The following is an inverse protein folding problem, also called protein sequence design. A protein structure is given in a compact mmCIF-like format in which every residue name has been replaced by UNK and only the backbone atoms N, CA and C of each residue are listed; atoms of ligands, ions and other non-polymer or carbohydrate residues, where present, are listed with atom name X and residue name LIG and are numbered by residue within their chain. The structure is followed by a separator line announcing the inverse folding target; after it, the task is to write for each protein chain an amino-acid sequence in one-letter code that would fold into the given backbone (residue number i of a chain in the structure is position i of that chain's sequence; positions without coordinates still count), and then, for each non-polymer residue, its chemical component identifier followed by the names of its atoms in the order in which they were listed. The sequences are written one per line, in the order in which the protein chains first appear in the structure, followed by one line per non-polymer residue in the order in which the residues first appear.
data_IF_407801375048
#
_entry.id   IF_407801375048
#
_cell.length_a   1.000
_cell.length_b   1.000
_cell.length_c   1.000
_cell.angle_alpha   90.00
_cell.angle_beta   90.00
_cell.angle_gamma   90.00
#
_symmetry.space_group_name_H-M   'P 1'
#
loop_
_entity.id
_entity.type
_entity.pdbx_description
1 polymer ?
#
# COMPACT_ATOMS: atom_id res chain seq x y z
N UNK A 1 -3.17 -31.63 -19.72
CA UNK A 1 -3.07 -30.59 -18.34
C UNK A 1 -2.30 -30.11 -17.32
N UNK A 2 -1.10 -31.17 -17.39
CA UNK A 2 -0.06 -31.43 -16.74
C UNK A 2 0.94 -29.65 -17.36
N UNK A 3 1.60 -30.28 -18.91
CA UNK A 3 1.78 -29.19 -19.64
C UNK A 3 1.18 -27.75 -19.77
N UNK A 4 0.13 -27.76 -19.03
CA UNK A 4 -0.47 -26.31 -18.78
C UNK A 4 -0.03 -25.57 -17.34
N UNK A 5 0.05 -26.22 -16.24
CA UNK A 5 0.31 -26.14 -15.16
C UNK A 5 1.67 -25.80 -15.19
N UNK A 6 2.67 -26.89 -15.77
CA UNK A 6 4.16 -26.35 -16.12
C UNK A 6 4.75 -25.11 -16.31
N UNK A 7 3.60 -24.72 -17.58
CA UNK A 7 3.74 -23.16 -18.17
C UNK A 7 3.23 -22.22 -17.09
N UNK A 8 2.07 -22.01 -16.29
CA UNK A 8 1.65 -21.64 -15.46
C UNK A 8 3.05 -21.33 -14.28
N UNK A 9 3.31 -22.28 -13.72
CA UNK A 9 4.86 -22.37 -13.41
C UNK A 9 5.77 -21.64 -13.49
N UNK A 10 6.56 -22.24 -14.85
CA UNK A 10 7.30 -20.85 -15.38
C UNK A 10 6.81 -19.24 -15.28
N UNK A 11 5.65 -18.82 -15.26
CA UNK A 11 4.95 -17.62 -15.67
C UNK A 11 5.04 -17.13 -14.53
N UNK A 12 4.55 -17.84 -13.34
CA UNK A 12 4.90 -17.57 -11.82
C UNK A 12 6.22 -17.54 -11.08
N UNK A 13 7.20 -18.22 -11.29
CA UNK A 13 8.62 -17.66 -11.32
C UNK A 13 9.20 -16.61 -11.87
N UNK A 14 8.95 -16.26 -13.50
CA UNK A 14 9.59 -14.94 -14.47
C UNK A 14 8.73 -14.08 -13.33
N UNK A 15 7.65 -13.99 -13.40
CA UNK A 15 6.84 -12.68 -12.31
C UNK A 15 7.20 -12.98 -11.11
N UNK A 16 7.54 -14.10 -10.28
CA UNK A 16 8.26 -13.62 -8.87
C UNK A 16 9.87 -13.15 -9.11
N UNK A 17 9.81 -13.58 -10.07
CA UNK A 17 11.53 -13.32 -9.76
C UNK A 17 12.14 -11.76 -10.76
N UNK A 18 11.41 -11.23 -11.55
CA UNK A 18 10.98 -10.09 -12.45
C UNK A 18 11.92 -10.47 -12.91
N UNK A 19 12.26 -11.44 -14.21
CA UNK A 19 13.25 -11.12 -15.16
C UNK A 19 12.63 -12.24 -16.31
N UNK A 20 13.16 -12.16 -17.44
CA UNK A 20 13.39 -13.46 -18.12
C UNK A 20 14.13 -14.40 -17.65
N UNK A 21 13.68 -15.02 -17.72
CA UNK A 21 14.32 -16.81 -16.77
C UNK A 21 15.22 -17.44 -18.58
N UNK A 22 16.23 -18.13 -18.55
CA UNK A 22 16.95 -19.12 -19.31
C UNK A 22 16.03 -20.31 -19.08
N UNK A 23 16.28 -21.23 -20.48
CA UNK A 23 15.83 -22.51 -20.23
C UNK A 23 16.30 -23.10 -19.12
N UNK A 24 17.12 -23.04 -19.09
CA UNK A 24 18.58 -24.31 -17.52
C UNK A 24 17.63 -23.16 -16.22
N UNK A 25 17.61 -22.24 -15.91
CA UNK A 25 16.89 -21.63 -15.20
C UNK A 25 15.05 -21.98 -14.75
N UNK A 26 14.55 -22.19 -16.23
CA UNK A 26 13.35 -22.90 -15.91
C UNK A 26 13.08 -24.37 -15.82
N UNK A 27 14.06 -24.98 -16.26
CA UNK A 27 14.73 -26.34 -15.40
C UNK A 27 14.71 -26.66 -14.45
N UNK A 28 15.47 -25.73 -13.75
CA UNK A 28 16.28 -25.63 -12.40
C UNK A 28 15.07 -25.62 -11.62
N UNK A 29 14.13 -24.59 -11.33
CA UNK A 29 12.99 -24.08 -10.90
C UNK A 29 11.76 -24.56 -10.75
N UNK A 30 11.26 -25.34 -12.58
CA UNK A 30 10.18 -25.60 -12.63
C UNK A 30 10.14 -27.05 -12.94
N UNK A 31 11.00 -26.95 -14.12
CA UNK A 31 10.09 -28.26 -15.16
C UNK A 31 10.51 -29.97 -14.60
N UNK A 32 12.16 -29.76 -13.96
CA UNK A 32 12.47 -30.67 -12.82
C UNK A 32 11.85 -31.38 -11.90
N UNK A 33 10.87 -30.05 -11.00
CA UNK A 33 10.04 -30.37 -10.07
C UNK A 33 9.23 -31.11 -10.57
N UNK A 34 8.64 -31.53 -11.80
CA UNK A 34 7.64 -32.35 -12.25
C UNK A 34 7.97 -34.00 -12.41
N UNK A 35 7.68 -34.25 -11.73
CA UNK A 35 8.60 -36.16 -12.01
C UNK A 35 7.39 -36.94 -11.93
N UNK A 36 7.20 -38.17 -12.75
CA UNK A 36 6.55 -38.96 -13.19
C UNK A 36 5.68 -39.78 -11.47
N UNK A 37 6.54 -39.96 -10.42
CA UNK A 37 6.30 -40.39 -9.30
C UNK A 37 5.91 -39.73 -8.28
N UNK A 38 5.91 -38.28 -8.61
CA UNK A 38 5.33 -37.17 -7.73
C UNK A 38 3.80 -36.76 -7.92
N UNK A 39 2.75 -36.72 -7.02
CA UNK A 39 1.73 -36.09 -7.37
C UNK A 39 1.89 -34.89 -7.73
N UNK A 40 0.74 -34.36 -8.70
CA UNK A 40 0.60 -33.08 -9.03
C UNK A 40 0.85 -31.43 -8.39
N UNK A 41 0.15 -31.71 -7.25
CA UNK A 41 0.18 -30.68 -6.51
C UNK A 41 1.47 -30.38 -5.33
N UNK A 42 2.13 -31.65 -5.17
CA UNK A 42 3.33 -31.52 -4.35
C UNK A 42 4.33 -30.97 -5.58
N UNK A 43 4.46 -31.14 -6.91
CA UNK A 43 5.36 -30.62 -7.79
C UNK A 43 4.92 -28.90 -7.69
N UNK A 44 3.45 -28.42 -7.61
CA UNK A 44 3.58 -27.10 -7.81
C UNK A 44 4.20 -26.77 -6.65
N UNK A 45 3.46 -26.93 -5.35
CA UNK A 45 4.46 -26.41 -4.01
C UNK A 45 5.89 -26.74 -4.08
N UNK A 46 6.43 -27.92 -4.38
CA UNK A 46 7.92 -27.74 -4.62
C UNK A 46 8.60 -26.13 -5.63
N UNK A 47 8.12 -25.54 -6.54
CA UNK A 47 8.03 -24.81 -7.30
C UNK A 47 7.48 -23.41 -6.59
N UNK A 48 6.59 -23.70 -5.89
CA UNK A 48 6.16 -22.20 -5.06
C UNK A 48 7.46 -22.06 -3.64
N UNK A 49 7.87 -23.16 -3.16
CA UNK A 49 8.32 -23.00 -2.21
C UNK A 49 10.28 -22.23 -2.49
N UNK A 50 10.56 -23.20 -3.53
CA UNK A 50 11.80 -22.71 -4.28
C UNK A 50 12.08 -21.33 -4.41
N UNK A 51 10.95 -21.33 -5.06
CA UNK A 51 10.47 -19.56 -5.68
C UNK A 51 10.85 -18.39 -4.78
N UNK A 52 9.75 -18.63 -3.48
CA UNK A 52 9.85 -17.80 -2.46
C UNK A 52 10.94 -17.98 -1.27
N UNK A 53 11.72 -18.65 -1.16
CA UNK A 53 12.48 -19.07 -0.32
C UNK A 53 13.87 -18.34 -1.41
N UNK A 54 13.80 -18.25 -2.89
CA UNK A 54 15.18 -18.12 -3.34
C UNK A 54 15.42 -16.78 -3.20
N UNK A 55 17.07 -16.38 -2.73
CA UNK A 55 17.33 -15.23 -2.73
C UNK A 55 17.13 -14.11 -3.79
N UNK A 56 16.85 -14.38 -4.48
CA UNK A 56 16.66 -13.90 -6.12
C UNK A 56 14.76 -12.94 -6.05
N UNK A 57 13.85 -13.84 -4.80
CA UNK A 57 12.53 -13.40 -4.71
C UNK A 57 12.60 -12.62 -3.48
N UNK A 58 13.91 -13.12 -2.47
CA UNK A 58 13.87 -11.99 -1.21
C UNK A 58 14.29 -10.89 -1.01
N UNK A 59 15.34 -10.57 -2.39
CA UNK A 59 16.65 -9.89 -2.21
C UNK A 59 16.17 -9.24 -3.42
N UNK A 60 15.09 -8.33 -4.21
CA UNK A 60 15.24 -8.00 -5.57
C UNK A 60 16.05 -6.82 -5.55
N UNK A 61 16.38 -6.32 -4.94
CA UNK A 61 17.72 -5.18 -5.26
C UNK A 61 19.43 -6.14 -5.60
N UNK A 62 19.08 -7.46 -5.47
CA UNK A 62 21.00 -8.29 -5.31
C UNK A 62 21.10 -8.46 -6.90
N UNK A 63 19.71 -8.05 -7.99
CA UNK A 63 20.33 -8.14 -9.41
C UNK A 63 20.42 -6.62 -9.90
N UNK A 64 19.85 -5.79 -9.49
CA UNK A 64 20.22 -4.31 -9.37
C UNK A 64 21.81 -3.77 -9.48
N UNK A 65 22.38 -4.62 -8.08
CA UNK A 65 23.82 -4.28 -8.18
C UNK A 65 24.59 -5.20 -8.84
N UNK A 66 24.01 -6.19 -9.02
CA UNK A 66 24.76 -7.24 -9.93
C UNK A 66 25.16 -6.57 -11.91
N UNK A 67 24.27 -6.07 -11.90
CA UNK A 67 23.75 -5.14 -13.42
C UNK A 67 24.25 -3.48 -13.27
N UNK A 68 25.71 -3.62 -13.36
CA UNK A 68 26.41 -1.74 -13.37
C UNK A 68 25.38 -0.99 -14.78
N UNK A 69 24.08 -1.34 -15.63
CA UNK A 69 23.24 -0.76 -16.77
C UNK A 69 22.07 -0.75 -15.54
N UNK A 70 21.50 0.22 -15.81
CA UNK A 70 19.64 0.53 -15.65
C UNK A 70 19.01 -0.44 -16.83
N UNK A 71 19.08 -1.88 -16.53
CA UNK A 71 18.43 -2.62 -16.91
C UNK A 71 16.52 -2.08 -17.22
N UNK A 72 15.77 -1.97 -18.03
CA UNK A 72 14.34 -1.75 -17.71
C UNK A 72 13.44 -2.33 -17.36
N UNK A 73 13.70 -3.74 -16.66
CA UNK A 73 13.23 -4.46 -16.00
C UNK A 73 13.21 -4.16 -14.66
N UNK A 74 14.49 -3.69 -14.31
CA UNK A 74 15.01 -3.64 -12.84
C UNK A 74 13.95 -1.92 -13.12
N UNK A 75 14.58 -1.35 -13.44
CA UNK A 75 13.50 0.00 -13.40
C UNK A 75 12.01 -0.03 -13.22
N UNK A 76 11.26 -0.96 -13.60
CA UNK A 76 9.77 -1.18 -14.03
C UNK A 76 9.46 -1.67 -12.21
N UNK A 77 10.35 -3.01 -11.91
CA UNK A 77 10.42 -3.98 -10.95
C UNK A 77 10.57 -2.65 -9.75
N UNK A 78 11.56 -1.79 -9.51
CA UNK A 78 11.63 -0.78 -8.36
C UNK A 78 10.59 0.05 -8.48
N UNK A 79 10.00 0.68 -9.41
CA UNK A 79 8.94 1.59 -9.79
C UNK A 79 7.57 0.73 -9.49
N UNK A 80 7.43 -0.42 -9.41
CA UNK A 80 6.31 -1.30 -9.21
C UNK A 80 6.27 -0.92 -7.85
N UNK A 81 7.36 -1.59 -7.30
CA UNK A 81 7.96 -1.90 -5.67
C UNK A 81 7.68 -0.26 -4.90
N UNK A 82 8.19 0.25 -5.43
CA UNK A 82 8.08 1.68 -4.67
C UNK A 82 6.92 2.52 -4.99
N UNK A 83 5.79 1.90 -5.70
CA UNK A 83 4.32 2.73 -6.12
C UNK A 83 3.72 1.66 -5.52
N UNK A 84 3.36 0.71 -5.42
CA UNK A 84 2.48 -0.48 -5.11
C UNK A 84 2.92 -1.48 -3.79
N UNK A 85 4.36 -1.58 -3.81
CA UNK A 85 4.58 -2.81 -2.90
C UNK A 85 4.29 -3.86 -3.63
N UNK A 86 4.28 -4.20 -5.14
CA UNK A 86 4.11 -5.27 -6.20
C UNK A 86 4.81 -5.02 -7.23
N UNK A 87 4.91 -6.47 -7.80
CA UNK A 87 5.24 -6.71 -8.83
C UNK A 87 5.04 -5.90 -10.40
N UNK A 88 5.86 -5.36 -11.33
CA UNK A 88 4.81 -4.91 -12.20
C UNK A 88 3.76 -5.55 -12.83
N UNK A 89 2.89 -4.57 -13.19
CA UNK A 89 1.73 -4.64 -13.88
C UNK A 89 2.07 -5.50 -15.72
N UNK A 90 1.30 -5.93 -16.47
CA UNK A 90 0.93 -6.17 -17.50
C UNK A 90 1.08 -5.06 -18.47
N UNK A 91 0.85 -3.85 -18.00
CA UNK A 91 1.24 -2.57 -19.00
C UNK A 91 2.63 -2.46 -18.72
N UNK A 92 3.19 -2.37 -17.35
CA UNK A 92 4.52 -1.92 -17.78
C UNK A 92 5.44 -3.00 -18.28
N UNK A 93 5.14 -4.30 -18.58
CA UNK A 93 5.68 -5.46 -19.36
C UNK A 93 5.61 -5.18 -20.72
N UNK A 94 4.85 -4.79 -20.67
CA UNK A 94 3.99 -4.42 -21.92
C UNK A 94 5.24 -2.86 -22.72
N UNK A 95 5.08 -2.24 -21.84
CA UNK A 95 6.43 -0.75 -22.03
C UNK A 95 7.90 -1.16 -22.53
N UNK A 96 8.07 -1.94 -21.40
CA UNK A 96 9.76 -2.87 -21.58
C UNK A 96 9.92 -3.66 -22.82
N UNK A 97 8.91 -4.36 -23.16
CA UNK A 97 8.83 -5.07 -24.29
C UNK A 97 8.44 -4.20 -25.74
N UNK A 98 8.47 -2.87 -25.89
CA UNK A 98 8.25 -1.74 -26.71
C UNK A 98 9.90 -1.11 -26.38
N UNK A 99 10.20 -0.99 -26.04
CA UNK A 99 11.83 -0.42 -25.39
C UNK A 99 11.03 0.88 -24.88
N UNK A 100 10.02 1.21 -24.14
CA UNK A 100 9.66 2.62 -23.41
C UNK A 100 10.24 2.72 -22.13
N UNK A 101 11.19 2.21 -21.54
CA UNK A 101 11.68 2.90 -20.06
C UNK A 101 13.45 2.88 -20.23
N UNK A 102 13.47 3.68 -21.48
CA UNK A 102 15.19 3.81 -21.95
C UNK A 102 15.32 5.61 -21.26
N UNK A 103 14.30 6.27 -20.66
CA UNK A 103 14.99 7.44 -20.47
C UNK A 103 13.78 7.81 -19.13
N UNK A 104 13.94 9.18 -18.64
CA UNK A 104 12.95 9.74 -18.13
C UNK A 104 11.88 10.02 -17.92
N UNK A 105 11.59 10.90 -19.24
CA UNK A 105 10.52 11.21 -19.47
C UNK A 105 9.53 10.05 -19.52
N UNK A 106 9.64 8.68 -20.00
CA UNK A 106 8.67 7.59 -20.11
C UNK A 106 9.04 7.30 -19.02
N UNK A 107 9.79 6.51 -18.20
CA UNK A 107 9.86 6.54 -16.52
C UNK A 107 8.40 7.15 -16.12
N UNK A 108 8.82 8.88 -15.87
CA UNK A 108 7.64 9.40 -15.52
C UNK A 108 6.08 9.08 -15.51
N UNK A 109 6.10 9.08 -17.18
CA UNK A 109 5.22 9.12 -17.72
C UNK A 109 4.17 7.71 -16.77
N UNK A 110 4.94 6.54 -16.86
CA UNK A 110 4.47 5.63 -16.21
C UNK A 110 4.01 5.22 -14.39
N UNK A 111 5.25 6.59 -13.70
CA UNK A 111 4.84 6.86 -12.57
C UNK A 111 3.39 7.73 -12.36
N UNK A 112 3.33 8.62 -13.22
CA UNK A 112 1.85 9.87 -13.40
C UNK A 112 1.14 8.37 -13.71
N UNK A 113 0.98 7.71 -14.19
CA UNK A 113 0.13 6.52 -14.61
C UNK A 113 -0.12 5.81 -13.13
N UNK A 114 0.72 5.48 -12.59
CA UNK A 114 0.67 4.69 -11.71
C UNK A 114 0.09 5.89 -10.28
N UNK A 115 0.56 6.51 -10.09
CA UNK A 115 -0.04 7.11 -9.25
C UNK A 115 -1.77 7.20 -8.77
N UNK A 116 -2.12 7.34 -10.21
CA UNK A 116 -3.78 6.99 -10.56
C UNK A 116 -4.60 5.86 -9.92
N UNK A 117 -3.46 4.64 -9.81
CA UNK A 117 -3.95 3.24 -9.19
C UNK A 117 -4.34 3.30 -7.94
N UNK A 118 -5.21 2.71 -7.23
CA UNK A 118 -5.77 2.47 -5.67
C UNK A 118 -4.77 2.05 -5.16
N UNK A 119 -3.52 0.96 -5.30
CA UNK A 119 -2.51 0.13 -4.80
C UNK A 119 -1.58 1.48 -4.32
N UNK A 120 -1.47 2.63 -4.77
CA UNK A 120 -0.56 3.65 -4.69
C UNK A 120 -1.10 4.55 -3.61
N UNK A 121 -2.66 4.65 -3.18
CA UNK A 121 -3.18 5.53 -2.32
C UNK A 121 -2.99 4.29 -1.20
N UNK A 122 -3.31 3.47 -1.23
CA UNK A 122 -3.16 2.25 -0.37
C UNK A 122 -1.94 2.38 0.53
N UNK A 123 -1.01 2.49 -0.57
CA UNK A 123 0.55 1.87 -0.12
C UNK A 123 1.31 3.58 0.29
N UNK A 124 0.21 4.64 0.18
CA UNK A 124 0.96 5.78 0.39
C UNK A 124 0.17 5.95 1.63
N UNK A 125 -1.07 5.72 1.92
CA UNK A 125 -1.86 5.55 3.42
C UNK A 125 -0.89 4.86 4.02
N UNK A 126 -0.45 3.37 4.20
CA UNK A 126 0.20 2.54 4.81
C UNK A 126 1.65 3.53 5.20
N UNK A 127 2.56 3.95 4.44
CA UNK A 127 3.45 4.77 4.68
C UNK A 127 3.21 5.99 5.80
N UNK A 128 1.98 6.99 5.61
CA UNK A 128 1.53 8.11 7.01
C UNK A 128 1.13 7.71 8.07
N UNK A 129 0.54 6.05 8.09
CA UNK A 129 0.01 5.29 9.38
C UNK A 129 1.12 5.36 10.36
N UNK A 130 2.60 4.51 8.94
CA UNK A 130 3.56 4.46 10.19
C UNK A 130 4.20 5.66 10.44
N UNK A 131 4.01 6.78 9.56
CA UNK A 131 4.85 7.70 9.93
C UNK A 131 4.91 8.62 11.27
N UNK A 132 3.82 8.64 11.45
CA UNK A 132 2.64 8.72 12.42
C UNK A 132 3.04 7.84 13.86
N UNK A 133 3.13 6.81 13.63
CA UNK A 133 3.57 6.13 14.59
C UNK A 133 1.94 5.11 14.95
N UNK A 134 1.03 4.93 14.16
CA UNK A 134 -0.03 4.30 14.37
C UNK A 134 -0.13 3.34 13.73
N UNK A 135 0.39 2.99 13.12
CA UNK A 135 -0.11 1.31 12.30
C UNK A 135 0.14 0.30 13.27
N UNK A 136 -0.34 -0.61 12.96
CA UNK A 136 -0.33 -1.65 13.92
C UNK A 136 -0.79 -1.92 15.31
N UNK A 137 -0.77 -0.08 16.26
CA UNK A 137 -1.69 -0.34 17.18
C UNK A 137 -2.93 -0.86 17.17
N UNK A 138 -3.05 -0.92 18.41
CA UNK A 138 -4.96 -1.44 19.00
C UNK A 138 -5.46 0.00 19.34
N UNK A 139 -6.97 -0.18 19.14
CA UNK A 139 -7.72 0.87 19.04
C UNK A 139 -7.29 1.50 20.59
N UNK A 140 -7.45 2.61 20.64
CA UNK A 140 -7.30 3.56 21.72
C UNK A 140 -8.35 3.18 22.90
N UNK A 141 -7.81 2.98 24.15
CA UNK A 141 -8.82 2.74 24.97
C UNK A 141 -8.64 3.33 26.27
N UNK A 142 -9.29 4.18 26.99
CA UNK A 142 -9.28 4.70 28.67
C UNK A 142 -9.96 4.50 29.45
N UNK A 143 -9.43 4.82 30.82
CA UNK A 143 -10.34 4.83 31.77
C UNK A 143 -11.56 5.12 32.21
N UNK A 144 -12.57 4.13 32.23
CA UNK A 144 -14.47 4.48 32.12
C UNK A 144 -14.15 5.90 33.26
N UNK A 145 -13.97 5.75 34.27
CA UNK A 145 -13.71 6.48 35.52
C UNK A 145 -13.44 8.18 34.77
N UNK A 146 -12.63 8.20 34.46
CA UNK A 146 -12.29 9.24 33.73
C UNK A 146 -12.88 9.95 32.68
N UNK A 147 -12.68 8.75 31.79
CA UNK A 147 -13.46 9.14 30.25
C UNK A 147 -14.75 8.03 29.93
N UNK A 148 -15.97 8.19 30.73
CA UNK A 148 -17.23 7.38 30.60
C UNK A 148 -17.54 7.09 29.02
N UNK A 149 -17.41 8.57 28.30
CA UNK A 149 -18.17 8.31 26.89
C UNK A 149 -16.98 8.21 25.96
N UNK A 150 -15.58 7.75 26.74
CA UNK A 150 -15.13 7.48 25.50
C UNK A 150 -14.88 5.58 25.11
N UNK A 151 -15.40 5.31 23.94
CA UNK A 151 -16.00 3.78 23.41
C UNK A 151 -14.86 3.15 22.53
N UNK A 152 -15.35 1.76 22.02
CA UNK A 152 -14.67 1.40 20.96
C UNK A 152 -14.77 1.97 19.59
N UNK A 153 -16.45 2.21 19.73
CA UNK A 153 -17.03 2.62 18.85
C UNK A 153 -16.53 4.14 18.27
N UNK A 154 -16.77 4.97 19.10
CA UNK A 154 -16.22 6.17 18.96
C UNK A 154 -14.28 6.12 18.50
N UNK A 155 -13.50 5.60 19.29
CA UNK A 155 -12.10 5.09 18.47
C UNK A 155 -12.22 4.37 17.54
N UNK A 156 -12.86 3.92 16.76
CA UNK A 156 -12.82 3.22 15.12
C UNK A 156 -13.32 4.34 14.72
N UNK A 157 -14.56 5.36 14.80
CA UNK A 157 -15.07 6.48 13.95
C UNK A 157 -13.80 7.64 14.12
N UNK A 158 -12.92 7.56 15.02
CA UNK A 158 -11.86 8.57 15.06
C UNK A 158 -10.95 7.79 14.58
N UNK A 159 -10.73 6.76 13.90
CA UNK A 159 -9.62 6.15 13.18
C UNK A 159 -9.79 6.28 11.23
N UNK A 160 -11.76 6.15 11.55
CA UNK A 160 -12.11 6.58 10.10
C UNK A 160 -11.40 8.18 9.97
N UNK A 161 -12.15 8.54 10.71
CA UNK A 161 -11.93 10.08 10.36
C UNK A 161 -10.46 10.79 10.01
N UNK A 162 -9.27 10.37 10.47
CA UNK A 162 -8.45 10.12 9.96
C UNK A 162 -7.89 9.79 9.00
N UNK A 163 -8.21 8.75 8.54
CA UNK A 163 -8.48 7.86 7.21
C UNK A 163 -8.82 9.17 6.17
N UNK A 164 -10.31 9.26 6.31
CA UNK A 164 -11.12 9.90 5.43
C UNK A 164 -10.37 11.92 4.96
N UNK A 165 -9.77 12.16 6.03
CA UNK A 165 -8.92 13.52 6.19
C UNK A 165 -8.00 13.87 5.78
N UNK A 166 -7.29 12.57 5.75
CA UNK A 166 -5.94 11.77 4.37
C UNK A 166 -6.60 11.69 3.09
N UNK A 167 -7.34 11.18 3.14
CA UNK A 167 -7.76 10.97 1.58
C UNK A 167 -7.86 12.44 1.14
N UNK A 168 -9.45 13.02 1.88
CA UNK A 168 -9.99 14.50 1.14
C UNK A 168 -8.86 15.62 0.48
N UNK A 169 -7.78 15.20 1.36
CA UNK A 169 -6.85 16.50 1.50
C UNK A 169 -5.66 16.53 0.27
N UNK A 170 -5.07 15.50 0.21
CA UNK A 170 -4.14 14.06 -0.69
C UNK A 170 -4.91 13.75 -1.59
N UNK A 171 -5.93 13.29 -2.38
CA UNK A 171 -6.52 12.91 -3.17
C UNK A 171 -7.46 13.23 -4.22
N UNK A 172 -8.47 14.33 -3.30
CA UNK A 172 -9.74 14.53 -3.60
C UNK A 172 -9.57 16.76 -3.93
N UNK A 173 -8.76 16.90 -2.68
CA UNK A 173 -8.50 18.31 -3.02
C UNK A 173 -7.02 18.52 -3.77
N UNK A 174 -6.35 17.25 -4.37
CA UNK A 174 -5.27 17.42 -4.93
C UNK A 174 -3.87 18.00 -3.97
N UNK A 175 -4.44 18.48 -2.78
CA UNK A 175 -3.01 18.48 -1.76
C UNK A 175 -1.95 18.26 -1.82
N UNK A 176 -0.87 19.10 -1.53
CA UNK A 176 0.42 19.25 -1.39
C UNK A 176 0.95 18.40 0.41
N UNK A 177 2.08 18.87 0.58
CA UNK A 177 2.63 18.32 2.05
C UNK A 177 2.61 18.53 2.96
N UNK A 178 2.06 20.28 2.73
CA UNK A 178 1.84 21.25 3.76
C UNK A 178 0.88 21.45 3.95
N UNK A 179 -0.23 21.09 2.82
CA UNK A 179 -1.64 21.10 3.11
C UNK A 179 -1.68 20.16 4.02
N UNK A 180 -1.26 18.45 3.85
CA UNK A 180 -1.42 17.83 4.65
C UNK A 180 -1.40 17.80 6.18
N UNK A 181 -0.14 18.53 6.18
CA UNK A 181 1.01 18.54 7.15
C UNK A 181 0.12 19.22 8.29
N UNK A 182 -0.41 20.57 7.85
CA UNK A 182 -1.50 21.70 8.37
C UNK A 182 -2.81 21.03 8.91
N UNK A 183 -3.58 20.21 8.23
CA UNK A 183 -5.00 19.47 7.84
C UNK A 183 -5.98 20.33 8.37
N UNK A 184 -6.10 21.46 7.76
CA UNK A 184 -7.00 22.32 7.88
C UNK A 184 -8.38 21.98 8.24
N UNK A 185 -8.99 20.82 7.76
CA UNK A 185 -10.13 20.53 7.65
C UNK A 185 -10.18 18.96 7.80
N UNK A 186 -11.10 18.46 8.88
CA UNK A 186 -11.24 17.06 9.39
C UNK A 186 -12.99 16.49 9.40
N UNK A 187 -12.60 15.35 8.38
CA UNK A 187 -14.07 14.81 8.36
C UNK A 187 -15.05 13.96 9.80
N UNK A 188 -15.46 13.87 10.04
CA UNK A 188 -16.47 13.49 11.55
C UNK A 188 -17.55 13.14 11.53
N UNK A 189 -18.25 12.45 12.40
CA UNK A 189 -19.45 11.86 12.56
C UNK A 189 -20.08 12.66 13.54
N UNK A 190 -21.20 12.63 13.59
CA UNK A 190 -22.35 13.11 15.03
C UNK A 190 -21.32 12.73 16.26
N UNK A 191 -21.37 11.33 15.96
CA UNK A 191 -20.79 10.72 17.39
C UNK A 191 -19.37 11.13 18.02
N UNK A 192 -18.61 11.82 17.01
CA UNK A 192 -16.92 12.48 17.02
C UNK A 192 -17.64 14.25 17.59
N UNK A 193 -18.83 14.50 16.80
CA UNK A 193 -19.17 15.71 16.94
C UNK A 193 -19.81 15.96 18.18
N UNK A 194 -20.68 14.82 18.61
CA UNK A 194 -21.15 15.33 20.03
C UNK A 194 -20.03 15.01 21.17
N UNK A 195 -18.94 13.88 21.00
CA UNK A 195 -18.06 14.14 22.13
C UNK A 195 -17.08 14.89 22.43
N UNK A 196 -16.98 16.08 20.97
CA UNK A 196 -16.17 17.17 21.02
C UNK A 196 -16.90 18.12 21.40
N UNK A 197 -18.08 18.39 21.22
CA UNK A 197 -19.39 19.60 21.76
C UNK A 197 -19.03 20.27 20.34
N UNK A 198 -18.93 19.98 19.32
CA UNK A 198 -18.66 20.57 17.96
C UNK A 198 -20.49 20.85 17.49
N UNK A 199 -20.37 21.69 17.18
CA UNK A 199 -21.94 22.14 16.17
C UNK A 199 -21.56 21.67 14.56
N UNK A 200 -22.86 20.58 14.17
CA UNK A 200 -22.87 20.37 13.04
C UNK A 200 -23.79 21.60 12.33
N UNK A 201 -23.35 22.37 11.75
CA UNK A 201 -24.21 23.34 10.35
C UNK A 201 -24.27 22.27 9.60
N UNK A 202 -23.86 21.75 8.72
CA UNK A 202 -23.71 20.78 7.48
C UNK A 202 -24.07 19.47 7.43
N UNK A 203 -25.05 18.83 6.76
CA UNK A 203 -25.91 17.76 6.82
C UNK A 203 -24.52 16.53 6.81
N UNK A 204 -24.52 15.35 7.29
CA UNK A 204 -23.41 14.50 6.76
C UNK A 204 -24.05 14.09 5.33
N UNK A 205 -22.68 13.53 4.39
CA UNK A 205 -22.74 13.52 3.48
C UNK A 205 -23.04 11.82 3.46
N UNK A 206 -23.73 11.13 2.58
CA UNK A 206 -23.76 9.71 2.72
C UNK A 206 -23.61 8.45 3.19
N UNK A 207 -22.05 8.91 3.82
CA UNK A 207 -20.85 7.62 4.90
C UNK A 207 -21.43 8.35 6.12
N UNK A 208 -22.38 9.11 6.41
CA UNK A 208 -22.48 10.34 7.78
C UNK A 208 -21.33 10.93 7.71
N UNK A 209 -20.53 11.38 7.32
CA UNK A 209 -19.44 12.40 7.59
C UNK A 209 -19.62 13.79 7.49
N UNK A 210 -19.24 14.69 7.61
CA UNK A 210 -19.04 16.17 7.93
C UNK A 210 -17.72 16.90 7.07
N UNK A 211 -17.45 17.08 6.51
CA UNK A 211 -15.94 17.97 6.95
C UNK A 211 -16.18 19.39 7.94
N UNK A 212 -15.15 19.10 8.94
CA UNK A 212 -15.04 20.68 9.61
C UNK A 212 -13.77 21.04 9.97
N UNK A 213 -13.89 22.56 9.99
CA UNK A 213 -12.91 23.32 10.34
C UNK A 213 -11.87 22.58 11.53
N UNK A 214 -10.73 21.96 11.37
CA UNK A 214 -9.98 21.73 12.74
C UNK A 214 -10.03 22.90 13.70
N UNK A 215 -9.59 24.14 13.61
CA UNK A 215 -9.98 24.92 14.66
C UNK A 215 -11.35 24.56 15.21
N UNK A 216 -12.36 24.47 15.00
CA UNK A 216 -13.44 23.90 15.81
C UNK A 216 -13.03 23.09 17.04
N UNK A 217 -12.13 22.10 16.97
CA UNK A 217 -11.51 21.58 18.34
C UNK A 217 -10.35 21.85 18.90
N UNK A 218 -10.56 23.75 18.63
CA UNK A 218 -8.73 23.81 19.40
C UNK A 218 -7.47 23.41 19.02
N UNK A 219 -7.69 22.50 17.22
CA UNK A 219 -6.52 22.04 16.75
C UNK A 219 -6.01 22.42 15.89
N UNK A 220 -4.96 22.18 15.08
CA UNK A 220 -4.26 22.37 14.03
C UNK A 220 -3.14 21.25 13.77
N UNK A 221 -3.32 21.15 12.18
CA UNK A 221 -1.80 19.99 11.76
C UNK A 221 -2.54 18.43 12.24
N UNK A 222 -1.97 17.78 11.44
CA UNK A 222 -2.12 16.04 11.67
C UNK A 222 -1.93 15.43 12.49
N UNK A 223 -1.05 16.23 13.09
CA UNK A 223 -0.06 15.87 14.85
C UNK A 223 -1.37 15.66 15.97
N UNK A 224 -2.07 16.85 15.76
CA UNK A 224 -3.45 17.05 16.56
C UNK A 224 -4.72 16.41 16.04
N UNK A 225 -4.32 15.58 14.88
CA UNK A 225 -6.14 15.01 14.96
C UNK A 225 -6.55 14.24 16.33
N UNK A 226 -7.80 13.91 16.51
CA UNK A 226 -7.90 13.38 18.12
C UNK A 226 -7.51 12.05 17.85
N UNK A 227 -8.02 11.31 17.14
CA UNK A 227 -6.84 10.34 16.78
C UNK A 227 -5.70 9.74 17.03
N UNK A 228 -4.80 10.30 16.53
CA UNK A 228 -3.39 10.61 16.62
C UNK A 228 -3.18 10.86 18.00
N UNK A 229 -3.76 11.85 18.59
CA UNK A 229 -3.12 12.36 20.17
C UNK A 229 -3.79 11.08 21.46
N UNK A 230 -4.74 10.46 21.04
CA UNK A 230 -5.48 9.68 21.48
C UNK A 230 -4.47 7.86 21.66
N UNK A 231 -3.99 8.19 20.26
CA UNK A 231 -2.92 6.30 20.08
C UNK A 231 -2.04 6.79 20.92
N UNK A 232 -1.44 7.90 20.99
CA UNK A 232 -0.30 8.57 22.10
C UNK A 232 -0.44 8.81 23.56
N UNK A 233 -2.01 8.65 23.50
CA UNK A 233 -2.13 8.65 24.83
C UNK A 233 -1.98 7.53 25.99
N UNK A 234 -1.52 7.75 27.22
CA UNK A 234 -1.25 6.68 28.56
C UNK A 234 -3.00 6.51 29.02
N UNK A 235 -3.24 5.10 28.98
CA UNK A 235 -4.35 4.63 29.28
C UNK A 235 -4.64 5.59 30.83
#
# INVERSE_FOLDING_TARGET
QEKKIREIGANFVRLAFRENLTEEELENYVYSKFQKNLPLHLSVEKVVLLTLKSPRFLYPEWQALAKRQADPQVVASRLALYMWDSIPDFHLHKQIEKGHFQNKGQIEGQAKRMLRDPRSKAKFTDFLLQWLDIKGKELPSFNKETFPEFSSALAMDLRRSLLRSIDRTIWQEQGNWQDFLQLSTVEITHTIAKYYQIPLADKPNSIGYVPVDASSFGRQGIHTHPYVLASHSYP
#
